data_IF_157141402183
#
_entry.id   IF_157141402183
#
_cell.length_a   1.000
_cell.length_b   1.000
_cell.length_c   1.000
_cell.angle_alpha   90.00
_cell.angle_beta   90.00
_cell.angle_gamma   90.00
#
_symmetry.space_group_name_H-M   'P 1'
#
loop_
_entity.id
_entity.type
_entity.pdbx_description
1 polymer ?
#
# COMPACT_ATOMS: atom_id res chain seq x y z
N UNK A 1 -2.37 23.20 -7.11
CA UNK A 1 -1.25 22.20 -6.09
C UNK A 1 -2.27 21.19 -6.19
N UNK A 2 -2.99 21.10 -7.08
CA UNK A 2 -3.79 19.65 -7.09
C UNK A 2 -2.91 18.62 -7.58
N UNK A 3 -2.17 18.85 -8.47
CA UNK A 3 -1.86 17.50 -9.21
C UNK A 3 -0.48 17.01 -8.43
N UNK A 4 0.25 17.49 -7.53
CA UNK A 4 1.02 16.68 -6.62
C UNK A 4 0.50 15.69 -5.59
N UNK A 5 -0.53 15.64 -5.16
CA UNK A 5 -1.36 14.86 -4.03
C UNK A 5 -2.01 14.13 -4.70
N UNK A 6 -2.34 14.24 -6.17
CA UNK A 6 -3.14 12.80 -6.88
C UNK A 6 -1.82 11.93 -7.41
N UNK A 7 -0.17 12.16 -7.47
CA UNK A 7 0.15 11.50 -7.57
C UNK A 7 1.30 10.94 -6.43
N UNK A 8 1.16 11.56 -5.30
CA UNK A 8 1.66 10.52 -4.23
C UNK A 8 0.51 9.80 -3.73
N UNK A 9 -0.58 9.75 -3.80
CA UNK A 9 -1.93 8.70 -3.44
C UNK A 9 -1.71 7.35 -4.37
N UNK A 10 -1.52 7.85 -5.80
CA UNK A 10 -1.28 6.75 -6.72
C UNK A 10 -0.14 5.88 -6.75
N UNK A 11 1.21 6.51 -5.90
CA UNK A 11 2.34 5.65 -5.14
C UNK A 11 2.02 4.95 -4.33
N UNK A 12 1.06 5.76 -3.66
CA UNK A 12 0.86 4.70 -2.19
C UNK A 12 0.01 3.73 -3.17
N UNK A 13 -0.67 3.72 -3.13
CA UNK A 13 -1.67 2.70 -3.82
C UNK A 13 -0.96 1.60 -4.68
N UNK A 14 0.12 2.51 -5.44
CA UNK A 14 0.90 1.03 -6.40
C UNK A 14 1.69 0.27 -5.45
N UNK A 15 2.49 0.84 -4.10
CA UNK A 15 3.32 0.16 -3.12
C UNK A 15 2.44 -0.97 -2.52
N UNK A 16 1.08 -0.28 -1.95
CA UNK A 16 -0.38 -0.99 -1.20
C UNK A 16 -0.18 -2.26 -1.93
N UNK A 17 -0.84 -2.09 -3.37
CA UNK A 17 -0.82 -3.43 -3.96
C UNK A 17 0.31 -4.59 -4.34
N UNK A 18 1.32 -3.97 -4.31
CA UNK A 18 2.70 -4.39 -4.07
C UNK A 18 2.81 -5.37 -2.64
N UNK A 19 2.88 -4.87 -1.99
CA UNK A 19 2.35 -5.27 -0.37
C UNK A 19 1.62 -5.84 0.12
N UNK A 20 0.45 -5.79 -0.83
CA UNK A 20 -0.71 -7.28 -0.45
C UNK A 20 -0.39 -8.31 -1.18
N UNK A 21 0.47 -8.51 -2.26
CA UNK A 21 0.63 -9.26 -3.39
C UNK A 21 1.83 -10.25 -2.44
N UNK A 22 3.41 -9.46 -1.90
CA UNK A 22 4.25 -10.23 -1.08
C UNK A 22 3.27 -10.80 0.08
N UNK A 23 2.91 -10.23 0.99
CA UNK A 23 1.59 -11.06 2.32
C UNK A 23 1.28 -12.07 2.13
N UNK A 24 0.52 -12.14 0.74
CA UNK A 24 0.07 -13.40 -0.22
C UNK A 24 1.02 -14.47 -0.24
N UNK A 25 2.20 -14.18 -0.95
CA UNK A 25 3.07 -15.15 -0.97
C UNK A 25 3.77 -15.66 -0.01
N UNK A 26 3.77 -14.46 1.07
CA UNK A 26 4.69 -14.68 2.25
C UNK A 26 4.09 -15.63 3.17
N UNK A 27 3.03 -15.95 3.07
CA UNK A 27 1.98 -16.58 3.80
C UNK A 27 1.66 -18.35 3.42
N UNK A 28 2.06 -18.17 2.38
CA UNK A 28 2.55 -19.84 2.13
C UNK A 28 3.81 -20.47 2.19
N UNK A 29 4.56 -19.68 2.71
CA UNK A 29 5.81 -20.11 2.68
C UNK A 29 6.79 -19.71 4.34
N UNK A 30 5.84 -18.90 5.06
CA UNK A 30 6.24 -19.06 6.30
C UNK A 30 4.88 -18.75 7.23
N UNK A 31 5.35 -19.34 8.84
CA UNK A 31 4.38 -19.76 9.38
C UNK A 31 3.70 -17.99 10.09
N UNK A 32 4.89 -16.79 9.92
CA UNK A 32 5.14 -15.82 10.92
C UNK A 32 5.02 -14.40 9.44
N UNK A 33 4.48 -13.68 9.66
CA UNK A 33 4.18 -12.29 9.29
C UNK A 33 5.42 -11.75 9.43
N UNK A 34 5.78 -11.28 7.63
CA UNK A 34 7.19 -10.52 7.96
C UNK A 34 6.80 -8.99 8.52
N UNK A 35 8.11 -8.48 9.06
CA UNK A 35 7.85 -7.12 9.62
C UNK A 35 7.92 -6.12 8.75
N UNK A 36 7.95 -4.36 9.41
CA UNK A 36 7.67 -3.66 8.27
C UNK A 36 9.11 -3.65 7.67
N UNK A 37 10.40 -3.35 8.40
CA UNK A 37 11.55 -3.24 7.73
C UNK A 37 11.61 -4.53 6.35
N UNK A 38 11.27 -5.87 6.93
CA UNK A 38 11.08 -7.40 6.09
C UNK A 38 10.46 -7.01 4.48
N UNK A 39 9.22 -6.41 4.85
CA UNK A 39 8.66 -5.92 3.44
C UNK A 39 9.21 -4.69 3.07
N UNK A 40 10.04 -3.57 3.60
CA UNK A 40 10.63 -2.64 2.91
C UNK A 40 11.43 -3.30 2.12
N UNK A 41 12.51 -3.88 2.38
CA UNK A 41 13.48 -4.74 2.39
C UNK A 41 13.20 -5.26 1.25
N UNK A 42 12.11 -5.78 0.92
CA UNK A 42 11.91 -6.99 -0.36
C UNK A 42 10.95 -5.97 -1.06
N UNK A 43 10.44 -5.08 -1.23
CA UNK A 43 10.13 -4.26 -2.09
C UNK A 43 10.80 -2.81 -2.62
N UNK A 44 11.79 -2.79 -2.00
CA UNK A 44 12.93 -1.74 -2.12
C UNK A 44 12.93 -0.48 -1.83
N UNK A 45 11.57 -0.56 -1.19
CA UNK A 45 10.73 1.20 -0.55
C UNK A 45 11.46 1.45 0.78
N UNK A 46 11.26 2.61 1.05
CA UNK A 46 11.44 2.75 2.89
C UNK A 46 10.18 2.39 3.77
N UNK A 47 10.68 2.14 4.96
CA UNK A 47 9.87 1.47 6.17
C UNK A 47 8.19 2.71 6.04
N UNK A 48 8.94 3.96 5.83
CA UNK A 48 7.87 5.22 6.55
C UNK A 48 6.98 5.06 4.80
N UNK A 49 7.05 4.66 3.49
CA UNK A 49 6.55 4.44 2.33
C UNK A 49 5.85 3.25 2.48
N UNK A 50 5.95 2.11 3.30
CA UNK A 50 5.46 0.97 3.63
C UNK A 50 3.99 1.37 4.58
N UNK A 51 4.74 2.14 5.67
CA UNK A 51 3.84 2.33 6.43
C UNK A 51 2.64 3.46 6.09
N UNK A 52 3.00 5.25 5.38
CA UNK A 52 1.96 5.43 4.61
C UNK A 52 1.12 4.45 3.55
N UNK A 53 1.44 3.75 2.58
CA UNK A 53 0.68 3.03 1.72
C UNK A 53 -0.16 2.05 2.35
N UNK A 54 0.63 1.60 3.79
CA UNK A 54 -0.88 0.96 4.80
C UNK A 54 -2.13 1.91 5.10
N UNK A 55 -1.86 2.63 5.38
CA UNK A 55 -2.41 3.83 5.83
C UNK A 55 -3.30 4.34 5.00
N UNK A 56 -2.52 5.03 3.50
CA UNK A 56 -3.04 6.15 3.05
C UNK A 56 -3.67 5.34 1.00
N UNK A 57 -2.61 4.63 0.71
CA UNK A 57 -3.21 3.36 -0.71
C UNK A 57 -4.18 2.99 -0.75
N UNK A 58 -5.05 2.84 0.53
CA UNK A 58 -6.12 2.37 0.35
C UNK A 58 -7.22 3.50 -0.20
N UNK A 59 -6.93 4.42 -1.07
CA UNK A 59 -8.10 5.13 -1.58
C UNK A 59 -8.80 4.23 -2.15
N UNK A 60 -10.32 3.95 -1.99
CA UNK A 60 -11.37 3.84 -1.90
C UNK A 60 -12.24 4.67 -3.12
N UNK A 61 -12.04 5.47 -3.90
CA UNK A 61 -13.33 5.81 -4.53
C UNK A 61 -14.74 5.04 -4.37
N UNK A 62 -15.16 4.97 -2.93
CA UNK A 62 -17.13 5.13 -3.25
C UNK A 62 -17.38 5.72 -3.74
N UNK A 63 -17.39 5.95 -5.43
CA UNK A 63 -18.44 6.10 -6.31
C UNK A 63 -19.68 5.68 -5.90
N UNK A 64 -20.31 6.36 -4.95
CA UNK A 64 -22.09 6.48 -5.47
C UNK A 64 -23.02 6.94 -4.61
N UNK A 65 -24.17 7.51 -4.85
CA UNK A 65 -24.46 8.88 -4.91
C UNK A 65 -25.14 9.26 -3.86
N UNK A 66 -25.34 9.56 -2.85
CA UNK A 66 -26.88 9.81 -2.25
C UNK A 66 -27.04 11.09 -2.64
N UNK A 67 -27.23 11.39 -3.79
CA UNK A 67 -27.93 12.52 -4.40
C UNK A 67 -29.19 12.01 -5.23
N UNK A 68 -30.04 11.45 -4.38
CA UNK A 68 -31.93 10.50 -5.16
C UNK A 68 -32.74 11.82 -3.46
#
# INVERSE_FOLDING_TARGET
MTHYQLKCDQRYADVFDRIVVLLHAYKKEHAKSPTIAQIASIIGDSEEMVLESIEFGRYSPQQSPFLH
#
